data_IF_701578030186
#
_entry.id   IF_701578030186
#
_cell.length_a   1.000
_cell.length_b   1.000
_cell.length_c   1.000
_cell.angle_alpha   90.00
_cell.angle_beta   90.00
_cell.angle_gamma   90.00
#
_symmetry.space_group_name_H-M   'P 1'
#
loop_
_entity.id
_entity.type
_entity.pdbx_description
1 polymer ?
#
# COMPACT_ATOMS: atom_id res chain seq x y z
N UNK A 1 -19.38 -14.18 11.56
CA UNK A 1 -19.58 -15.65 11.52
C UNK A 1 -20.88 -16.27 11.38
N UNK A 2 -21.21 -16.83 10.44
CA UNK A 2 -22.45 -17.67 10.11
C UNK A 2 -23.48 -16.50 10.60
N UNK A 3 -23.76 -15.55 10.18
CA UNK A 3 -24.30 -14.31 10.48
C UNK A 3 -24.62 -13.74 11.95
N UNK A 4 -23.59 -14.54 12.76
CA UNK A 4 -23.77 -13.16 14.10
C UNK A 4 -22.26 -12.39 14.31
N UNK A 5 -22.35 -12.07 15.22
CA UNK A 5 -21.32 -10.79 15.28
C UNK A 5 -20.16 -11.26 16.31
N UNK A 6 -19.39 -11.92 15.80
CA UNK A 6 -18.31 -12.43 16.50
C UNK A 6 -17.43 -11.31 17.39
N UNK A 7 -17.19 -10.00 16.63
CA UNK A 7 -16.23 -9.16 16.77
C UNK A 7 -16.43 -7.83 16.81
N UNK A 8 -16.78 -6.92 17.98
CA UNK A 8 -16.90 -5.55 17.45
C UNK A 8 -15.69 -4.65 18.22
N UNK A 9 -15.27 -4.29 17.16
CA UNK A 9 -14.01 -3.38 18.13
C UNK A 9 -13.71 -1.81 17.91
N UNK A 10 -13.35 -0.91 18.78
CA UNK A 10 -13.09 0.22 18.55
C UNK A 10 -11.68 0.66 19.26
N UNK A 11 -10.68 1.12 18.00
CA UNK A 11 -9.79 1.71 19.28
C UNK A 11 -9.43 3.61 18.33
N UNK A 12 -8.97 4.29 19.76
CA UNK A 12 -8.82 5.31 19.29
C UNK A 12 -7.11 5.58 19.46
N UNK A 13 -5.99 5.94 18.81
CA UNK A 13 -4.57 5.67 18.99
C UNK A 13 -4.01 7.27 18.88
N UNK A 14 -2.96 7.70 19.90
CA UNK A 14 -2.65 9.15 19.49
C UNK A 14 -1.36 8.48 20.24
N UNK A 15 0.21 9.05 19.36
CA UNK A 15 1.00 9.35 19.69
C UNK A 15 2.11 10.69 19.37
N UNK A 16 3.35 10.55 19.36
CA UNK A 16 4.22 11.45 18.79
C UNK A 16 5.35 10.58 18.20
N UNK A 17 5.97 10.96 17.14
CA UNK A 17 7.72 10.42 16.76
C UNK A 17 8.35 11.91 16.59
N UNK A 18 9.41 11.93 17.65
CA UNK A 18 10.83 12.83 16.93
C UNK A 18 12.12 12.45 16.37
N UNK A 19 12.65 12.94 15.31
CA UNK A 19 14.02 12.81 14.96
C UNK A 19 14.63 14.17 15.51
N UNK A 20 15.64 13.52 16.12
CA UNK A 20 16.33 14.34 16.59
C UNK A 20 18.18 14.32 15.92
N UNK A 21 18.25 15.58 15.79
CA UNK A 21 19.31 15.75 15.37
C UNK A 21 20.30 16.45 15.45
N UNK A 22 21.21 16.48 15.88
CA UNK A 22 21.94 17.58 16.91
C UNK A 22 23.83 16.34 17.14
N UNK A 23 24.75 17.59 17.11
CA UNK A 23 26.14 17.45 17.14
C UNK A 23 26.22 16.53 16.14
N UNK A 24 25.72 16.31 14.87
CA UNK A 24 26.27 15.84 13.61
C UNK A 24 25.61 14.18 13.68
N UNK A 25 24.47 13.56 14.85
CA UNK A 25 23.87 12.46 15.17
C UNK A 25 22.53 12.84 15.16
N UNK A 26 22.39 11.66 15.18
CA UNK A 26 20.42 11.54 14.67
C UNK A 26 19.78 10.33 15.65
N UNK A 27 19.16 10.01 16.20
CA UNK A 27 18.21 9.41 16.71
C UNK A 27 16.84 9.38 16.45
N UNK A 28 15.96 8.35 16.54
CA UNK A 28 14.62 8.41 16.41
C UNK A 28 13.86 8.01 17.97
N UNK A 29 12.28 8.88 18.42
CA UNK A 29 12.27 8.50 19.35
C UNK A 29 9.99 8.62 19.18
N UNK A 30 9.83 7.75 19.48
CA UNK A 30 8.16 8.05 20.23
C UNK A 30 7.64 7.98 21.43
N UNK A 31 6.47 8.50 21.45
CA UNK A 31 5.67 8.31 22.98
C UNK A 31 4.42 8.80 22.18
N UNK A 32 3.56 7.87 23.62
CA UNK A 32 1.90 8.05 23.37
C UNK A 32 1.26 8.66 24.65
N UNK A 33 2.68 9.48 25.24
CA UNK A 33 1.84 10.49 26.62
C UNK A 33 2.06 12.15 26.18
N UNK A 34 1.34 12.57 25.51
CA UNK A 34 1.28 14.00 24.85
C UNK A 34 0.95 15.04 25.79
N UNK A 35 0.78 14.76 27.14
CA UNK A 35 0.95 15.96 28.23
C UNK A 35 2.37 16.64 28.08
N UNK A 36 1.85 18.24 28.21
CA UNK A 36 3.16 19.03 28.16
C UNK A 36 3.85 18.86 28.54
N UNK A 37 3.90 18.58 30.11
CA UNK A 37 5.20 18.20 30.72
C UNK A 37 5.85 17.06 30.56
N UNK A 38 5.56 15.80 30.44
CA UNK A 38 5.92 14.60 29.63
C UNK A 38 6.75 14.41 28.01
N UNK A 39 5.81 15.05 27.43
CA UNK A 39 6.65 15.92 26.03
C UNK A 39 7.93 16.80 26.28
N UNK A 40 7.80 17.85 27.11
CA UNK A 40 9.30 18.67 27.51
C UNK A 40 10.39 17.25 27.93
N UNK A 41 9.79 16.93 28.83
CA UNK A 41 10.94 15.41 29.42
C UNK A 41 11.15 14.55 27.80
N UNK A 42 10.08 14.21 27.44
CA UNK A 42 10.27 13.26 26.45
C UNK A 42 11.31 13.92 25.80
N UNK A 43 11.25 15.09 24.98
CA UNK A 43 12.01 15.56 24.11
C UNK A 43 13.71 16.55 24.61
N UNK A 44 13.80 16.03 25.79
CA UNK A 44 14.99 16.73 26.70
C UNK A 44 15.53 15.36 26.85
N UNK A 45 15.32 14.05 27.30
CA UNK A 45 15.89 12.93 27.25
C UNK A 45 16.22 11.92 25.63
N UNK A 46 15.49 12.66 24.90
CA UNK A 46 15.57 12.22 23.33
C UNK A 46 16.87 13.12 22.85
N UNK A 47 17.49 14.53 23.30
CA UNK A 47 18.51 15.31 22.77
C UNK A 47 19.48 14.19 23.17
N UNK A 48 19.63 14.41 24.69
CA UNK A 48 20.65 14.25 25.68
C UNK A 48 20.82 12.16 25.06
N UNK A 49 20.11 11.73 24.70
CA UNK A 49 20.66 10.54 24.15
C UNK A 49 20.86 10.14 22.84
N UNK A 50 20.59 11.14 22.36
CA UNK A 50 20.96 11.33 20.85
C UNK A 50 22.39 11.46 20.88
N UNK A 51 22.99 12.78 21.79
CA UNK A 51 24.26 12.73 21.89
C UNK A 51 25.49 11.64 22.39
N UNK A 52 24.97 10.30 22.40
CA UNK A 52 25.84 9.32 22.93
C UNK A 52 26.15 8.51 21.47
N UNK A 53 24.95 8.58 21.02
CA UNK A 53 24.89 7.66 19.56
C UNK A 53 26.24 8.14 18.27
N UNK A 54 26.47 7.21 17.62
CA UNK A 54 27.57 7.65 16.94
C UNK A 54 26.95 8.79 15.62
N UNK A 55 28.12 9.70 15.64
CA UNK A 55 27.87 10.69 14.28
C UNK A 55 27.96 10.12 12.90
N UNK A 56 26.80 10.30 12.20
CA UNK A 56 26.81 10.66 10.71
C UNK A 56 26.22 11.14 10.26
N UNK A 57 27.53 11.97 9.56
CA UNK A 57 26.71 13.42 8.27
C UNK A 57 26.04 13.33 7.88
N UNK A 58 25.72 12.26 7.14
CA UNK A 58 24.92 12.30 6.24
C UNK A 58 23.16 12.49 6.45
N UNK A 59 23.14 12.43 7.75
CA UNK A 59 21.97 12.27 8.73
C UNK A 59 21.72 14.05 8.64
N UNK A 60 20.60 14.74 7.86
CA UNK A 60 20.71 16.08 7.89
C UNK A 60 19.01 16.51 7.44
N UNK A 61 18.10 17.24 7.84
CA UNK A 61 16.71 17.80 7.30
C UNK A 61 16.87 18.32 5.89
N UNK A 62 16.12 17.92 5.12
CA UNK A 62 15.47 18.55 3.77
C UNK A 62 15.88 19.87 3.63
N UNK A 63 16.41 19.94 2.59
CA UNK A 63 16.74 21.53 1.91
C UNK A 63 15.15 22.21 1.76
N UNK A 64 15.08 23.16 2.93
CA UNK A 64 13.79 24.23 2.91
C UNK A 64 13.45 24.57 1.50
N UNK A 65 14.03 24.99 0.15
CA UNK A 65 13.41 24.49 -1.20
C UNK A 65 12.92 24.15 -1.59
N UNK A 66 12.76 22.59 -0.78
CA UNK A 66 12.22 21.54 -1.37
C UNK A 66 10.84 21.73 -1.04
N UNK A 67 10.86 22.13 0.11
CA UNK A 67 9.20 21.51 0.77
C UNK A 67 8.08 22.22 0.14
N UNK A 68 6.61 21.59 0.34
CA UNK A 68 5.44 21.97 0.43
C UNK A 68 5.38 23.28 1.10
N UNK A 69 5.00 24.21 0.12
CA UNK A 69 4.81 25.40 0.90
C UNK A 69 3.25 25.94 0.58
N UNK A 70 2.29 24.75 0.49
CA UNK A 70 0.92 25.31 0.54
C UNK A 70 0.10 25.87 -0.51
N UNK A 71 -0.85 26.60 -0.95
CA UNK A 71 -1.44 26.65 -1.99
C UNK A 71 -1.73 26.02 -2.73
N UNK A 72 -2.05 25.00 -2.79
CA UNK A 72 -2.84 24.15 -3.60
C UNK A 72 -3.93 23.71 -3.28
N UNK A 73 -5.27 23.13 -4.21
CA UNK A 73 -6.62 22.89 -2.97
C UNK A 73 -6.16 21.61 -2.89
N UNK A 74 -7.61 21.19 -1.70
CA UNK A 74 -7.64 20.43 -1.43
C UNK A 74 -7.79 19.55 -1.78
N UNK A 75 -6.87 18.03 -1.31
CA UNK A 75 -7.04 16.73 -2.04
C UNK A 75 -8.63 15.75 -1.82
N UNK A 76 -9.17 16.76 -0.98
CA UNK A 76 -10.59 16.05 -0.57
C UNK A 76 -10.36 14.53 -0.05
N UNK A 77 -9.53 14.33 0.79
CA UNK A 77 -9.24 13.07 1.59
C UNK A 77 -9.75 12.38 2.09
N UNK A 78 -10.56 13.23 2.99
CA UNK A 78 -11.70 13.29 4.40
C UNK A 78 -12.53 13.00 4.05
N UNK A 79 -13.39 12.17 4.89
CA UNK A 79 -14.96 12.42 4.86
C UNK A 79 -15.58 12.44 6.14
N UNK A 80 -16.33 13.63 6.78
CA UNK A 80 -16.40 14.04 8.06
C UNK A 80 -17.94 12.82 8.15
N UNK A 81 -18.16 12.25 7.23
CA UNK A 81 -19.24 10.96 8.14
C UNK A 81 -19.03 10.35 9.19
N UNK A 82 -17.49 9.79 9.05
CA UNK A 82 -17.20 8.89 9.66
C UNK A 82 -17.61 8.80 11.11
N UNK A 83 -17.44 10.43 11.70
CA UNK A 83 -18.24 10.44 13.19
C UNK A 83 -19.61 10.41 13.00
N UNK A 84 -20.62 10.13 12.32
CA UNK A 84 -21.76 10.15 12.30
C UNK A 84 -22.30 8.48 11.75
N UNK A 85 -21.57 7.50 11.24
CA UNK A 85 -22.06 6.14 11.15
C UNK A 85 -22.12 5.69 12.35
N UNK A 86 -23.50 5.07 12.38
CA UNK A 86 -23.89 4.06 13.55
C UNK A 86 -23.41 3.28 13.51
N UNK A 87 -23.00 1.93 14.34
CA UNK A 87 -22.24 0.67 14.62
C UNK A 87 -23.28 -0.01 14.41
N UNK A 88 -24.72 -0.14 14.06
CA UNK A 88 -25.74 -0.76 13.54
C UNK A 88 -25.73 -0.97 11.83
N UNK A 89 -25.44 0.59 11.04
CA UNK A 89 -25.05 0.21 9.90
C UNK A 89 -24.06 -0.41 9.40
N UNK A 90 -22.94 -0.02 10.25
CA UNK A 90 -21.65 -0.91 10.02
C UNK A 90 -21.76 -2.78 10.04
N UNK A 91 -22.35 -3.19 11.21
CA UNK A 91 -23.20 -4.65 11.35
C UNK A 91 -23.62 -4.68 10.18
N UNK A 92 -24.88 -4.24 9.93
CA UNK A 92 -25.59 -4.02 8.69
C UNK A 92 -24.95 -4.67 7.27
N UNK A 93 -24.30 -3.83 6.99
CA UNK A 93 -23.32 -3.74 5.88
C UNK A 93 -22.64 -4.89 5.72
N UNK A 94 -21.48 -5.35 6.86
CA UNK A 94 -21.11 -6.74 7.07
C UNK A 94 -22.27 -8.19 6.83
N UNK A 95 -23.41 -8.15 7.53
CA UNK A 95 -24.72 -9.01 7.09
C UNK A 95 -25.39 -8.65 5.96
N UNK A 96 -25.20 -7.83 4.94
CA UNK A 96 -25.45 -7.65 4.07
C UNK A 96 -24.51 -8.64 3.13
N UNK A 97 -22.87 -8.39 2.85
CA UNK A 97 -22.51 -9.39 2.44
C UNK A 97 -22.51 -10.93 2.39
N UNK A 98 -22.98 -10.85 4.08
CA UNK A 98 -23.03 -12.44 4.11
C UNK A 98 -24.35 -12.81 4.01
N UNK A 99 -25.38 -12.28 3.55
CA UNK A 99 -26.96 -12.43 2.99
C UNK A 99 -26.59 -12.94 1.54
N UNK A 100 -25.10 -12.35 0.86
CA UNK A 100 -25.56 -12.52 -0.43
C UNK A 100 -24.77 -13.81 -1.18
N UNK A 101 -24.06 -14.84 -0.01
CA UNK A 101 -23.26 -15.73 0.11
C UNK A 101 -24.48 -17.39 0.85
N UNK A 102 -25.02 -16.62 2.06
CA UNK A 102 -25.48 -17.80 2.65
C UNK A 102 -26.75 -18.48 2.12
N UNK A 103 -26.62 -19.69 2.35
CA UNK A 103 -27.77 -20.99 1.70
C UNK A 103 -27.57 -20.79 -0.09
N UNK A 104 -26.79 -19.85 -0.47
CA UNK A 104 -26.06 -19.65 -2.48
C UNK A 104 -25.97 -21.36 -2.75
N UNK A 105 -25.33 -21.83 -1.70
CA UNK A 105 -24.67 -23.06 -2.27
C UNK A 105 -24.12 -23.99 -1.34
N UNK A 106 -24.80 -25.47 -1.47
CA UNK A 106 -24.22 -26.39 -0.61
C UNK A 106 -22.94 -26.94 0.15
N UNK A 107 -21.94 -26.48 -0.66
CA UNK A 107 -20.82 -26.74 -0.13
C UNK A 107 -19.99 -25.68 0.56
N UNK A 108 -20.89 -24.80 0.69
CA UNK A 108 -19.98 -23.57 1.52
C UNK A 108 -19.81 -24.25 3.24
N UNK A 109 -18.79 -23.95 3.45
CA UNK A 109 -18.33 -24.27 5.03
C UNK A 109 -18.51 -23.09 6.06
N UNK A 110 -17.91 -22.11 5.34
CA UNK A 110 -17.73 -21.02 6.40
C UNK A 110 -18.34 -19.48 5.68
N UNK A 111 -18.69 -18.36 5.74
CA UNK A 111 -18.90 -17.49 5.36
C UNK A 111 -18.25 -16.09 6.82
N UNK A 112 -17.33 -15.19 6.16
CA UNK A 112 -16.68 -14.43 7.09
C UNK A 112 -16.95 -13.16 6.82
N UNK A 113 -17.76 -12.12 7.13
CA UNK A 113 -17.87 -10.25 6.52
C UNK A 113 -16.98 -10.07 7.72
N UNK A 114 -16.65 -8.72 6.83
CA UNK A 114 -15.93 -7.83 8.02
C UNK A 114 -16.54 -6.39 7.21
N UNK A 115 -16.78 -5.04 8.07
CA UNK A 115 -17.10 -4.03 7.58
C UNK A 115 -15.53 -3.27 8.73
N UNK A 116 -14.92 -2.01 7.86
CA UNK A 116 -14.04 -1.37 8.68
C UNK A 116 -13.86 0.04 8.54
N UNK A 117 -14.01 0.56 9.00
CA UNK A 117 -13.36 1.92 8.77
C UNK A 117 -12.14 3.00 10.05
N UNK A 118 -11.54 3.81 9.58
CA UNK A 118 -10.78 4.37 10.09
C UNK A 118 -10.42 5.95 9.38
N UNK A 119 -9.97 6.92 10.14
CA UNK A 119 -9.34 8.02 9.89
C UNK A 119 -8.06 8.09 10.51
N UNK A 120 -7.24 8.79 9.43
CA UNK A 120 -5.67 9.09 9.58
C UNK A 120 -5.60 10.76 10.26
N UNK A 121 -5.14 11.14 11.00
CA UNK A 121 -4.49 12.94 10.93
C UNK A 121 -3.00 12.77 11.33
N UNK A 122 -2.47 13.58 10.79
CA UNK A 122 -0.64 13.56 11.33
C UNK A 122 -1.03 15.21 11.17
N UNK A 123 0.10 15.66 11.60
CA UNK A 123 0.80 17.19 11.72
C UNK A 123 2.18 17.34 12.22
N UNK A 124 3.02 17.83 10.67
CA UNK A 124 4.68 17.23 10.99
C UNK A 124 5.19 18.73 11.15
N UNK A 125 6.23 18.82 11.87
CA UNK A 125 6.73 20.08 11.91
C UNK A 125 8.20 19.55 11.81
N UNK A 126 9.00 20.59 11.10
CA UNK A 126 10.58 20.55 11.12
C UNK A 126 10.99 21.85 11.44
N UNK A 127 12.21 21.96 12.42
CA UNK A 127 12.80 22.96 13.46
C UNK A 127 13.40 23.97 12.02
N UNK A 128 13.58 23.44 10.79
CA UNK A 128 13.89 24.46 9.58
C UNK A 128 12.81 25.09 8.69
N UNK A 129 12.14 25.05 9.24
CA UNK A 129 10.72 25.44 8.28
C UNK A 129 9.41 25.34 7.84
N UNK A 130 9.48 24.02 7.59
CA UNK A 130 8.41 22.76 7.39
C UNK A 130 7.31 22.51 7.77
N UNK A 131 6.20 22.81 7.87
CA UNK A 131 4.77 22.74 8.44
C UNK A 131 3.91 21.87 7.77
N UNK A 132 3.58 20.89 7.85
CA UNK A 132 2.19 20.17 7.03
C UNK A 132 1.41 19.58 8.04
N UNK A 133 0.22 19.16 7.41
CA UNK A 133 -0.97 18.48 8.29
C UNK A 133 -1.34 17.85 7.06
N UNK A 134 -1.89 16.25 7.54
CA UNK A 134 -2.45 15.66 6.19
C UNK A 134 -3.74 14.72 7.23
N UNK A 135 -4.78 14.17 6.23
CA UNK A 135 -6.11 14.07 7.01
C UNK A 135 -7.03 12.78 5.95
N UNK A 136 -6.88 12.07 6.37
CA UNK A 136 -8.00 10.56 5.50
C UNK A 136 -8.55 9.86 6.12
N UNK A 137 -9.39 9.68 5.53
CA UNK A 137 -10.57 8.20 6.04
C UNK A 137 -10.37 7.28 4.93
N UNK A 138 -11.13 5.97 5.69
CA UNK A 138 -11.13 5.35 4.98
C UNK A 138 -12.16 3.84 5.04
N UNK A 139 -12.93 3.49 4.20
CA UNK A 139 -14.23 2.68 4.85
C UNK A 139 -13.88 1.42 4.05
N UNK A 140 -14.41 0.07 4.21
CA UNK A 140 -13.94 -1.37 3.48
C UNK A 140 -14.71 -2.19 4.18
N UNK A 141 -15.43 -3.26 2.96
CA UNK A 141 -16.51 -4.20 3.55
C UNK A 141 -15.69 -5.65 2.95
N UNK A 142 -15.54 -6.56 2.98
CA UNK A 142 -15.39 -7.70 2.56
C UNK A 142 -15.87 -9.15 3.03
N UNK A 143 -15.86 -9.92 2.53
CA UNK A 143 -16.57 -11.51 2.84
C UNK A 143 -15.17 -12.51 1.81
N UNK A 144 -14.96 -13.41 3.02
CA UNK A 144 -13.81 -14.69 2.92
C UNK A 144 -15.24 -16.11 3.24
N UNK A 145 -14.97 -16.41 2.12
CA UNK A 145 -16.35 -17.63 1.64
C UNK A 145 -15.50 -18.90 1.73
N UNK A 146 -15.16 -20.19 2.21
CA UNK A 146 -14.93 -21.39 2.48
C UNK A 146 -15.63 -22.14 1.93
N UNK A 147 -15.40 -22.99 1.50
CA UNK A 147 -16.29 -24.59 0.52
C UNK A 147 -15.28 -25.77 0.76
N UNK A 148 -16.16 -26.82 0.53
CA UNK A 148 -16.59 -27.96 0.37
C UNK A 148 -15.36 -28.23 -0.83
N UNK A 149 -14.52 -28.77 -0.81
CA UNK A 149 -13.92 -29.00 -1.92
C UNK A 149 -13.64 -30.64 -2.34
N UNK A 150 -13.10 -31.26 -3.51
CA UNK A 150 -12.82 -32.50 -3.43
C UNK A 150 -11.94 -33.24 -2.17
N UNK A 151 -12.70 -34.23 -2.02
CA UNK A 151 -11.91 -34.76 -0.28
C UNK A 151 -11.62 -34.17 0.33
N UNK A 152 -10.61 -34.30 1.25
CA UNK A 152 -10.70 -33.36 1.95
C UNK A 152 -9.99 -31.79 1.94
N UNK A 153 -10.23 -31.21 0.99
CA UNK A 153 -9.73 -29.68 0.03
C UNK A 153 -11.15 -28.54 1.05
N UNK A 154 -10.55 -27.66 1.01
CA UNK A 154 -11.08 -26.25 1.92
C UNK A 154 -10.76 -25.04 1.18
N UNK A 155 -11.03 -24.90 0.09
CA UNK A 155 -10.49 -24.30 -0.77
C UNK A 155 -11.15 -22.83 -0.53
N UNK A 156 -10.58 -21.40 0.33
CA UNK A 156 -11.18 -20.45 0.53
C UNK A 156 -10.72 -18.99 -0.46
N UNK A 157 -11.67 -18.23 -0.94
CA UNK A 157 -11.66 -16.98 -1.36
C UNK A 157 -11.99 -15.73 -0.86
N UNK A 158 -11.86 -14.58 -0.84
CA UNK A 158 -12.29 -13.17 -0.76
C UNK A 158 -12.45 -12.10 -1.97
N UNK A 159 -13.46 -11.36 -1.27
CA UNK A 159 -13.61 -10.06 -2.38
C UNK A 159 -13.81 -9.07 -0.92
N UNK A 160 -13.58 -8.01 -1.52
CA UNK A 160 -13.23 -6.83 -0.54
C UNK A 160 -13.73 -5.40 -1.68
N UNK A 161 -14.90 -4.03 -1.21
CA UNK A 161 -14.87 -2.98 -1.70
C UNK A 161 -14.18 -1.60 -0.45
N UNK A 162 -13.83 -0.84 -1.08
CA UNK A 162 -12.86 0.02 -0.63
C UNK A 162 -12.93 1.56 -0.39
N UNK A 163 -13.04 2.29 0.11
CA UNK A 163 -12.94 3.74 -0.42
C UNK A 163 -12.56 4.64 0.87
N UNK A 164 -12.22 5.78 0.44
CA UNK A 164 -12.41 7.45 0.92
C UNK A 164 -13.78 7.41 1.69
N UNK A 165 -14.91 7.09 1.15
CA UNK A 165 -15.66 7.98 1.24
C UNK A 165 -16.93 6.97 1.51
N UNK A 166 -17.62 7.26 2.50
CA UNK A 166 -18.62 5.83 2.63
C UNK A 166 -19.76 5.60 1.60
N UNK A 167 -19.99 6.82 1.08
CA UNK A 167 -20.95 7.20 0.06
C UNK A 167 -20.40 6.45 -1.50
N UNK A 168 -19.03 6.39 -1.53
CA UNK A 168 -19.06 5.67 -2.78
C UNK A 168 -18.29 3.95 -2.32
N UNK A 169 -18.54 3.90 -1.24
CA UNK A 169 -17.50 2.44 -0.73
C UNK A 169 -18.81 1.41 -1.51
N UNK A 170 -18.22 0.99 -2.28
CA UNK A 170 -18.92 -0.38 -2.69
C UNK A 170 -19.49 -1.35 -1.76
N UNK A 171 -20.88 -1.60 -1.87
CA UNK A 171 -21.70 -2.27 -0.74
C UNK A 171 -22.34 -3.51 -1.46
N UNK A 172 -22.19 -3.76 -2.20
CA UNK A 172 -23.21 -5.16 -2.91
C UNK A 172 -22.03 -5.59 -4.15
N UNK A 173 -22.07 -6.89 -4.39
CA UNK A 173 -21.69 -7.56 -4.63
C UNK A 173 -19.87 -8.33 -4.04
N UNK A 174 -20.01 -7.91 -2.84
CA UNK A 174 -19.13 -7.91 -2.14
C UNK A 174 -19.00 -9.96 -1.63
N UNK A 175 -19.69 -10.35 -1.25
CA UNK A 175 -20.32 -12.03 -0.72
C UNK A 175 -19.99 -12.81 -1.70
N UNK A 176 -20.70 -12.30 -3.18
CA UNK A 176 -21.14 -12.87 -4.67
C UNK A 176 -20.25 -13.01 -5.53
N UNK A 177 -19.36 -12.52 -5.21
CA UNK A 177 -18.12 -12.32 -5.72
C UNK A 177 -17.11 -13.03 -5.30
N UNK A 178 -17.18 -12.63 -3.90
CA UNK A 178 -16.12 -14.03 -2.85
C UNK A 178 -16.21 -15.07 -3.06
N UNK A 179 -17.89 -15.74 -2.83
CA UNK A 179 -18.38 -16.92 -3.44
C UNK A 179 -17.88 -17.72 -5.25
N UNK A 180 -18.37 -16.69 -6.12
CA UNK A 180 -17.66 -17.10 -7.71
C UNK A 180 -16.52 -17.54 -7.56
N UNK A 181 -15.60 -16.92 -7.13
CA UNK A 181 -14.55 -16.71 -7.05
C UNK A 181 -13.23 -17.82 -6.18
N UNK A 182 -13.88 -18.58 -5.16
CA UNK A 182 -13.68 -19.60 -4.25
C UNK A 182 -14.52 -21.15 -5.70
N UNK A 183 -15.47 -20.84 -5.91
CA UNK A 183 -15.96 -21.80 -6.91
C UNK A 183 -15.05 -22.29 -8.04
N UNK A 184 -14.67 -21.19 -8.50
CA UNK A 184 -13.10 -21.21 -9.62
C UNK A 184 -12.23 -22.13 -9.20
N UNK A 185 -12.02 -22.41 -7.84
CA UNK A 185 -11.07 -23.15 -7.19
C UNK A 185 -11.20 -24.75 -7.29
N UNK A 186 -12.89 -25.41 -7.57
CA UNK A 186 -12.98 -26.55 -7.66
C UNK A 186 -12.56 -27.36 -8.76
N UNK A 187 -12.12 -28.51 -8.39
CA UNK A 187 -11.53 -29.43 -9.46
C UNK A 187 -9.89 -28.59 -9.83
N UNK A 188 -9.30 -27.90 -8.60
CA UNK A 188 -7.79 -27.45 -9.12
C UNK A 188 -6.71 -28.45 -9.00
N UNK A 189 -5.64 -28.84 -9.76
CA UNK A 189 -4.48 -29.11 -9.93
C UNK A 189 -3.94 -28.48 -9.90
N UNK A 190 -2.33 -29.72 -9.16
CA UNK A 190 -0.88 -29.18 -9.50
C UNK A 190 -0.81 -29.02 -11.38
N UNK A 191 -0.14 -27.86 -11.47
CA UNK A 191 -0.08 -27.55 -12.95
C UNK A 191 1.07 -28.80 -13.32
N UNK A 192 1.25 -28.72 -14.41
CA UNK A 192 3.06 -29.40 -14.88
C UNK A 192 4.27 -28.34 -15.39
N UNK A 193 5.07 -28.83 -14.70
CA UNK A 193 6.49 -28.12 -14.61
C UNK A 193 6.34 -27.44 -16.33
N UNK A 194 6.55 -25.99 -16.89
CA UNK A 194 6.61 -25.65 -18.54
C UNK A 194 7.34 -24.15 -17.78
N UNK A 195 6.65 -23.93 -19.09
CA UNK A 195 6.71 -22.11 -19.44
C UNK A 195 5.18 -21.65 -19.64
N UNK A 196 4.95 -21.02 -19.19
CA UNK A 196 3.50 -20.59 -19.06
C UNK A 196 3.15 -18.81 -19.25
N UNK A 197 2.36 -18.30 -20.22
CA UNK A 197 1.83 -16.71 -20.14
C UNK A 197 1.10 -16.75 -18.64
N UNK A 198 1.40 -16.10 -18.26
CA UNK A 198 0.72 -15.68 -16.76
C UNK A 198 -0.51 -13.72 -17.07
N UNK A 199 -1.43 -14.00 -16.58
CA UNK A 199 -2.36 -13.25 -16.42
C UNK A 199 -3.11 -13.01 -15.01
N UNK A 200 -2.39 -11.79 -14.78
CA UNK A 200 -2.63 -11.72 -13.32
C UNK A 200 -3.72 -10.66 -12.73
N UNK A 201 -4.55 -10.97 -11.99
CA UNK A 201 -5.90 -10.62 -11.16
C UNK A 201 -5.41 -9.38 -10.83
N UNK A 202 -6.35 -8.32 -11.14
CA UNK A 202 -6.08 -6.86 -10.51
C UNK A 202 -5.74 -6.80 -8.91
N UNK A 203 -6.13 -7.52 -8.27
CA UNK A 203 -5.73 -7.66 -6.57
C UNK A 203 -4.55 -8.15 -6.69
N UNK A 204 -3.95 -8.86 -7.35
CA UNK A 204 -2.51 -9.54 -7.04
C UNK A 204 -1.49 -8.37 -7.67
N UNK A 205 -1.77 -7.77 -8.99
CA UNK A 205 -1.20 -7.02 -9.54
C UNK A 205 0.28 -6.35 -8.90
N UNK A 206 -0.36 -5.33 -7.74
CA UNK A 206 0.27 -4.68 -7.16
C UNK A 206 1.68 -5.48 -6.29
N UNK A 207 1.17 -6.96 -6.03
CA UNK A 207 2.10 -7.66 -5.19
C UNK A 207 3.46 -8.30 -6.44
N UNK A 208 3.02 -8.28 -7.83
CA UNK A 208 4.02 -8.88 -8.49
C UNK A 208 5.04 -7.21 -8.73
N UNK A 209 4.36 -5.96 -8.58
CA UNK A 209 5.42 -4.86 -8.90
C UNK A 209 6.27 -4.75 -7.55
N UNK A 210 5.38 -5.55 -6.38
CA UNK A 210 6.41 -4.96 -5.33
C UNK A 210 7.71 -4.80 -4.98
N UNK A 211 8.37 -5.97 -5.60
CA UNK A 211 10.05 -6.21 -5.55
C UNK A 211 10.68 -5.08 -6.47
N UNK A 212 10.17 -5.05 -7.43
CA UNK A 212 10.51 -4.11 -8.66
C UNK A 212 10.59 -2.62 -7.82
N UNK A 213 9.50 -2.17 -7.26
CA UNK A 213 9.12 -0.64 -6.22
C UNK A 213 10.31 -0.82 -5.20
N UNK A 214 10.69 -2.01 -4.76
CA UNK A 214 11.73 -1.95 -3.36
C UNK A 214 12.68 -1.62 -4.08
N UNK A 215 13.15 -2.18 -5.06
CA UNK A 215 14.53 -2.20 -5.74
C UNK A 215 14.86 -0.55 -6.19
N UNK A 216 13.99 0.43 -6.35
CA UNK A 216 14.13 1.46 -6.83
C UNK A 216 14.50 2.34 -5.13
N UNK A 217 14.22 2.14 -4.21
CA UNK A 217 14.59 3.28 -3.05
C UNK A 217 16.42 3.13 -2.66
N UNK A 218 16.85 4.40 -2.76
CA UNK A 218 17.42 4.84 -2.32
C UNK A 218 18.53 4.28 -0.89
N UNK A 219 17.85 3.90 0.11
CA UNK A 219 18.36 2.36 0.76
C UNK A 219 18.83 1.34 -0.10
N UNK A 220 17.96 0.53 -1.28
CA UNK A 220 18.51 -0.55 -1.76
C UNK A 220 19.37 -0.81 -2.22
N UNK A 221 20.14 0.77 -3.06
CA UNK A 221 20.57 1.38 -4.03
C UNK A 221 22.22 1.71 -3.67
N UNK A 222 21.87 2.12 -2.53
CA UNK A 222 22.81 2.48 -1.28
C UNK A 222 23.94 1.43 -0.77
N UNK A 223 23.02 0.44 -0.35
CA UNK A 223 23.41 -0.71 0.34
C UNK A 223 23.85 -1.80 -1.00
N UNK A 224 23.79 -1.46 -2.17
CA UNK A 224 24.03 -2.24 -3.50
C UNK A 224 23.13 -3.61 -4.06
N UNK A 225 21.67 -3.43 -2.80
CA UNK A 225 21.01 -4.70 -3.18
C UNK A 225 19.46 -4.08 -3.87
N UNK A 226 20.64 -3.92 -5.10
CA UNK A 226 19.13 -3.39 -5.92
C UNK A 226 20.09 -4.03 -7.59
N UNK A 227 18.83 -4.45 -8.73
CA UNK A 227 19.26 -5.28 -9.33
C UNK A 227 18.73 -3.80 -10.74
N UNK A 228 18.41 -2.81 -10.05
CA UNK A 228 17.69 -1.95 -10.96
C UNK A 228 19.48 -0.89 -10.68
N UNK A 229 20.58 -1.21 -10.15
CA UNK A 229 21.88 0.04 -9.86
C UNK A 229 22.58 -0.09 -11.40
N UNK A 230 22.31 1.92 -11.29
CA UNK A 230 22.95 2.42 -12.68
C UNK A 230 22.03 2.08 -14.10
N UNK A 231 20.93 1.64 -13.94
CA UNK A 231 19.71 1.83 -14.92
C UNK A 231 18.92 2.61 -15.53
N UNK A 232 19.28 4.08 -14.73
CA UNK A 232 18.23 5.25 -14.81
C UNK A 232 18.38 5.57 -16.24
N UNK A 233 17.65 6.20 -17.00
CA UNK A 233 17.48 5.97 -18.43
C UNK A 233 17.65 4.88 -19.35
N UNK A 234 18.09 3.62 -18.91
CA UNK A 234 17.72 2.31 -19.75
C UNK A 234 16.38 1.58 -19.21
N UNK A 235 16.23 1.02 -21.00
CA UNK A 235 15.31 -0.20 -21.02
C UNK A 235 15.59 -1.04 -20.39
N UNK A 236 14.39 -1.73 -19.21
CA UNK A 236 15.07 -2.71 -18.22
C UNK A 236 13.76 -3.60 -18.78
N UNK A 237 12.35 -2.95 -18.90
CA UNK A 237 11.38 -3.90 -18.73
C UNK A 237 10.74 -3.56 -20.76
N UNK A 238 9.26 -4.65 -20.66
CA UNK A 238 8.78 -3.97 -21.52
C UNK A 238 8.51 -2.06 -22.25
N UNK A 239 8.38 -1.91 -23.33
CA UNK A 239 7.83 -0.88 -24.17
C UNK A 239 6.00 -0.75 -23.64
N UNK A 240 5.79 -1.79 -23.22
CA UNK A 240 4.08 -1.23 -23.10
C UNK A 240 4.20 -1.34 -21.13
N UNK A 241 5.07 -1.36 -20.62
CA UNK A 241 5.45 -0.92 -19.37
C UNK A 241 5.43 0.54 -18.88
N UNK A 242 4.49 1.41 -18.74
CA UNK A 242 4.34 2.76 -18.13
C UNK A 242 4.16 3.09 -16.69
N UNK A 243 5.03 3.55 -15.64
CA UNK A 243 4.30 3.65 -14.18
C UNK A 243 4.47 5.18 -14.13
N UNK A 244 3.22 5.71 -13.63
CA UNK A 244 3.60 7.11 -12.87
C UNK A 244 3.02 7.14 -11.78
N UNK A 245 3.85 8.05 -11.10
CA UNK A 245 3.43 8.56 -9.54
C UNK A 245 2.37 9.92 -9.49
N UNK A 246 1.45 10.08 -9.34
CA UNK A 246 0.73 10.59 -9.89
C UNK A 246 -0.45 11.22 -8.41
N UNK A 247 0.24 12.28 -7.76
CA UNK A 247 -0.05 12.69 -6.13
C UNK A 247 -0.98 12.99 -5.89
N UNK A 248 -1.80 13.88 -6.90
CA UNK A 248 -2.32 15.09 -6.75
C UNK A 248 -3.98 15.01 -7.47
N UNK A 249 -4.32 13.72 -7.42
CA UNK A 249 -5.47 13.33 -7.74
C UNK A 249 -6.56 13.34 -6.30
N UNK A 250 -8.07 14.37 -6.97
CA UNK A 250 -8.53 14.60 -5.72
C UNK A 250 -9.03 13.42 -5.50
N UNK A 251 -9.51 12.99 -4.26
CA UNK A 251 -10.23 11.88 -3.26
C UNK A 251 -10.09 10.39 -4.26
N UNK A 252 -8.19 10.47 -4.49
CA UNK A 252 -7.70 9.48 -4.69
C UNK A 252 -7.01 9.18 -3.42
N UNK A 253 -6.55 7.40 -3.35
CA UNK A 253 -6.18 7.22 -2.36
C UNK A 253 -4.50 7.15 -2.82
N UNK A 254 -3.52 7.21 -1.62
CA UNK A 254 -2.02 7.55 -1.61
C UNK A 254 -2.07 9.04 -2.80
N UNK A 255 -3.10 9.66 -2.59
CA UNK A 255 -2.96 11.47 -3.18
C UNK A 255 -2.34 12.18 -1.45
N UNK A 256 -1.23 12.94 -1.89
CA UNK A 256 -0.73 13.85 -0.86
C UNK A 256 0.67 15.37 -1.86
N UNK A 257 0.54 16.38 -1.18
CA UNK A 257 1.73 17.06 -1.91
C UNK A 257 2.60 17.16 -0.89
N UNK A 258 3.03 16.18 -0.12
CA UNK A 258 4.49 16.12 0.37
C UNK A 258 4.38 14.92 1.30
N UNK A 259 5.62 14.29 1.00
CA UNK A 259 6.23 13.30 1.58
C UNK A 259 6.34 13.10 3.23
N UNK A 260 6.98 12.38 3.53
CA UNK A 260 7.69 11.98 5.24
C UNK A 260 8.63 13.08 5.07
N UNK A 261 9.55 13.68 4.68
CA UNK A 261 10.52 14.62 4.64
C UNK A 261 9.99 16.19 4.48
N UNK A 262 8.39 16.45 4.33
CA UNK A 262 7.70 17.54 3.62
C UNK A 262 8.24 17.90 2.79
N UNK A 263 9.29 16.98 1.91
CA UNK A 263 9.30 17.58 0.75
C UNK A 263 8.10 17.48 -0.72
N UNK A 264 7.71 18.52 -0.99
CA UNK A 264 6.96 18.54 -2.11
C UNK A 264 6.61 17.62 -2.84
N UNK A 265 5.62 16.91 -3.43
CA UNK A 265 5.18 15.43 -4.62
C UNK A 265 5.19 16.35 -5.54
N UNK A 266 5.23 15.34 -6.55
CA UNK A 266 5.16 15.90 -8.27
C UNK A 266 4.77 14.91 -8.93
N UNK A 267 3.86 15.18 -10.41
CA UNK A 267 3.90 14.26 -11.53
C UNK A 267 5.27 13.50 -11.74
N UNK A 268 5.38 12.37 -11.88
CA UNK A 268 6.65 11.93 -12.89
C UNK A 268 6.28 10.47 -13.38
N UNK A 269 7.13 10.10 -13.70
CA UNK A 269 7.34 8.82 -14.61
C UNK A 269 8.60 8.59 -13.67
N UNK A 270 7.90 6.60 -13.29
CA UNK A 270 8.85 5.67 -12.37
C UNK A 270 9.31 4.90 -13.70
N UNK A 271 8.71 4.71 -14.67
CA UNK A 271 8.90 3.58 -15.76
C UNK A 271 8.06 4.35 -17.21
N UNK A 272 8.76 4.76 -18.30
CA UNK A 272 8.00 5.13 -19.17
C UNK A 272 8.30 4.39 -20.36
N UNK A 273 7.68 3.74 -20.74
CA UNK A 273 7.42 2.62 -22.11
C UNK A 273 9.19 1.77 -21.72
N UNK A 274 9.00 1.35 -20.73
CA UNK A 274 9.62 0.06 -20.36
C UNK A 274 11.42 0.82 -19.77
N UNK A 275 11.44 2.39 -19.65
CA UNK A 275 12.61 2.85 -19.67
C UNK A 275 12.61 3.32 -18.09
N UNK A 276 13.55 3.40 -17.25
CA UNK A 276 13.75 3.78 -15.94
C UNK A 276 13.76 5.22 -15.87
N UNK A 277 13.30 6.11 -14.91
CA UNK A 277 12.92 7.46 -15.03
C UNK A 277 13.34 7.62 -13.74
N UNK A 278 12.82 7.04 -12.82
CA UNK A 278 13.20 7.82 -11.31
C UNK A 278 13.62 6.50 -10.25
N UNK A 279 14.35 6.88 -9.31
CA UNK A 279 14.73 6.34 -8.02
C UNK A 279 14.39 7.16 -7.12
N UNK A 280 13.81 6.54 -5.68
CA UNK A 280 13.28 7.22 -4.69
C UNK A 280 14.60 7.75 -3.40
N UNK A 281 14.90 8.44 -4.00
CA UNK A 281 16.14 8.68 -3.19
C UNK A 281 15.78 10.01 -2.01
N UNK A 282 15.27 9.61 -0.79
CA UNK A 282 15.31 10.28 0.21
C UNK A 282 16.16 11.07 0.63
N UNK A 283 16.65 12.36 1.83
CA UNK A 283 17.97 13.17 1.86
C UNK A 283 18.83 12.29 2.39
N UNK A 284 18.71 11.31 3.22
CA UNK A 284 20.22 10.51 3.70
C UNK A 284 20.63 9.84 2.77
N UNK A 285 20.16 9.12 1.77
CA UNK A 285 20.39 8.19 0.70
C UNK A 285 21.14 8.98 -0.27
N UNK A 286 20.34 9.98 -0.80
CA UNK A 286 20.95 10.81 -1.35
C UNK A 286 21.78 11.62 -1.10
N UNK A 287 22.41 11.88 0.10
CA UNK A 287 23.61 12.88 0.39
C UNK A 287 25.06 11.63 0.88
N UNK A 288 24.67 10.46 1.31
CA UNK A 288 25.33 9.07 1.21
C UNK A 288 25.96 8.83 0.08
N UNK A 289 24.98 8.96 -0.75
CA UNK A 289 25.54 8.38 -2.57
C UNK A 289 26.30 9.28 -3.37
N UNK A 290 26.13 10.65 -2.99
CA UNK A 290 26.54 11.97 -3.27
C UNK A 290 25.80 12.35 -5.05
N UNK A 291 24.48 11.49 -4.72
CA UNK A 291 23.29 12.34 -5.99
C UNK A 291 22.27 13.30 -5.50
N UNK A 292 22.00 13.47 -5.88
CA UNK A 292 20.44 14.50 -6.04
C UNK A 292 19.54 14.15 -5.43
N UNK A 293 18.95 14.51 -4.33
CA UNK A 293 17.68 13.62 -3.54
C UNK A 293 16.77 13.97 -4.46
N UNK A 294 15.31 13.09 -4.92
CA UNK A 294 14.56 12.95 -5.33
C UNK A 294 13.07 12.99 -4.20
N UNK A 295 12.25 11.91 -3.88
CA UNK A 295 11.78 11.81 -2.82
C UNK A 295 11.87 10.51 -2.55
N UNK A 296 11.20 10.81 -1.01
CA UNK A 296 11.65 9.26 -0.03
C UNK A 296 10.55 8.11 -0.51
N UNK A 297 9.87 8.16 -1.64
CA UNK A 297 8.66 7.46 -1.78
C UNK A 297 8.07 7.80 -2.82
N UNK A 298 7.26 6.49 -3.34
CA UNK A 298 6.02 7.31 -4.60
C UNK A 298 4.81 7.57 -3.48
N UNK A 299 3.76 7.90 -4.13
CA UNK A 299 2.73 8.90 -3.42
C UNK A 299 1.67 7.50 -4.03
N UNK A 300 1.02 7.99 -5.14
CA UNK A 300 -0.38 7.52 -5.90
C UNK A 300 0.41 6.71 -7.03
N UNK A 301 0.86 5.72 -7.17
CA UNK A 301 1.34 4.69 -8.95
C UNK A 301 0.30 4.55 -9.51
N UNK A 302 0.80 4.92 -10.73
CA UNK A 302 -0.37 4.76 -11.84
C UNK A 302 0.04 3.63 -12.92
N UNK A 303 -0.34 2.42 -13.04
CA UNK A 303 -0.36 1.92 -14.41
C UNK A 303 -0.87 2.10 -15.51
N UNK A 304 -0.01 2.76 -16.47
CA UNK A 304 -0.98 2.78 -17.68
C UNK A 304 -1.80 1.55 -18.48
N UNK A 305 -2.88 1.69 -18.44
CA UNK A 305 -4.13 0.50 -18.95
C UNK A 305 -3.75 0.42 -20.44
N UNK A 306 -3.72 -0.48 -20.44
CA UNK A 306 -3.99 -1.04 -22.40
C UNK A 306 -5.37 -0.78 -22.73
N UNK A 307 -5.65 -1.60 -23.91
CA UNK A 307 -7.09 -1.32 -24.58
C UNK A 307 -8.02 -2.47 -24.25
N UNK A 308 -7.57 -3.68 -23.27
CA UNK A 308 -7.91 -5.07 -22.80
C UNK A 308 -8.51 -5.05 -21.41
N UNK A 309 -9.38 -5.42 -21.54
CA UNK A 309 -10.46 -6.03 -19.70
C UNK A 309 -9.29 -7.68 -19.43
N UNK A 310 -9.53 -8.04 -18.47
CA UNK A 310 -9.15 -9.07 -17.79
C UNK A 310 -9.53 -10.14 -18.91
N UNK A 311 -11.20 -9.86 -18.97
CA UNK A 311 -11.56 -11.32 -19.83
C UNK A 311 -10.59 -11.15 -21.73
N UNK A 312 -10.29 -9.64 -22.12
CA UNK A 312 -10.07 -9.63 -23.50
C UNK A 312 -8.59 -10.11 -23.25
N UNK A 313 -7.94 -10.07 -22.07
CA UNK A 313 -5.97 -10.56 -21.72
C UNK A 313 -6.06 -12.21 -21.74
N UNK A 314 -7.13 -12.73 -21.03
CA UNK A 314 -7.21 -14.17 -20.83
C UNK A 314 -7.71 -14.88 -22.40
N UNK A 315 -8.51 -13.92 -23.11
CA UNK A 315 -8.69 -14.44 -24.37
C UNK A 315 -7.63 -14.55 -25.41
N UNK A 316 -6.75 -13.70 -25.24
CA UNK A 316 -5.26 -14.01 -25.96
C UNK A 316 -4.32 -14.78 -25.87
N UNK A 317 -4.81 -15.57 -24.77
CA UNK A 317 -3.89 -16.25 -24.25
C UNK A 317 -4.22 -18.06 -24.39
N UNK A 318 -3.36 -18.90 -25.56
CA UNK A 318 -3.93 -20.22 -25.84
C UNK A 318 -3.48 -21.34 -25.14
N UNK A 319 -2.45 -20.52 -24.19
CA UNK A 319 -1.77 -21.59 -22.91
C UNK A 319 -1.31 -20.63 -22.13
N UNK A 320 -1.96 -20.66 -20.77
CA UNK A 320 -1.54 -19.66 -19.73
C UNK A 320 -2.01 -20.40 -18.06
N UNK A 321 -1.70 -19.15 -17.56
CA UNK A 321 -2.66 -19.48 -16.28
C UNK A 321 -3.43 -17.93 -15.75
N UNK A 322 -4.41 -18.00 -15.26
CA UNK A 322 -4.57 -16.64 -14.90
C UNK A 322 -4.10 -16.61 -13.10
N UNK A 323 -3.35 -15.94 -12.76
CA UNK A 323 -2.96 -16.32 -11.44
C UNK A 323 -4.13 -15.01 -10.45
N UNK A 324 -5.11 -15.89 -9.87
CA UNK A 324 -6.00 -15.41 -8.72
C UNK A 324 -5.20 -15.77 -7.17
N UNK A 325 -4.34 -15.69 -6.99
CA UNK A 325 -3.54 -16.18 -5.61
C UNK A 325 -2.06 -15.88 -6.08
N UNK A 326 -1.42 -15.35 -5.00
CA UNK A 326 -0.24 -15.72 -4.85
C UNK A 326 -0.05 -16.21 -2.72
N UNK A 327 0.91 -17.43 -2.97
CA UNK A 327 0.89 -18.16 -1.63
C UNK A 327 2.38 -17.77 -1.15
N UNK A 328 3.20 -17.44 0.07
CA UNK A 328 4.13 -17.52 0.31
C UNK A 328 5.00 -16.63 -0.15
N UNK A 329 6.14 -17.00 -0.85
CA UNK A 329 7.44 -16.34 -1.61
C UNK A 329 8.07 -15.76 -1.36
N UNK A 330 9.63 -15.28 -2.31
CA UNK A 330 10.38 -14.25 -1.93
C UNK A 330 11.15 -13.68 -2.98
N UNK A 331 11.41 -12.79 -2.87
CA UNK A 331 12.31 -12.16 -4.11
C UNK A 331 13.57 -11.63 -3.62
N UNK A 332 14.45 -11.65 -4.86
CA UNK A 332 15.89 -11.37 -4.17
C UNK A 332 16.13 -9.92 -5.14
N UNK A 333 16.04 -8.54 -4.03
CA UNK A 333 16.58 -7.47 -4.57
C UNK A 333 17.80 -7.26 -5.37
N UNK A 334 19.14 -7.91 -5.00
CA UNK A 334 19.81 -8.37 -5.85
C UNK A 334 20.22 -8.89 -7.77
N UNK A 335 18.84 -9.86 -7.72
CA UNK A 335 19.37 -10.21 -9.07
C UNK A 335 17.60 -9.79 -9.64
N UNK A 336 16.99 -9.37 -8.91
CA UNK A 336 15.45 -9.62 -9.20
C UNK A 336 14.61 -10.89 -10.02
N UNK A 337 15.00 -11.87 -9.25
CA UNK A 337 14.72 -12.93 -9.00
C UNK A 337 13.83 -13.30 -7.72
N UNK A 338 12.61 -13.93 -8.24
CA UNK A 338 11.25 -14.07 -7.51
C UNK A 338 10.63 -15.83 -7.65
N UNK A 339 10.36 -15.98 -6.81
CA UNK A 339 9.76 -17.24 -6.38
C UNK A 339 8.20 -17.27 -5.39
N UNK A 340 7.53 -17.46 -5.90
CA UNK A 340 5.80 -17.85 -5.42
C UNK A 340 4.71 -18.87 -5.67
N UNK A 341 4.35 -19.36 -4.51
CA UNK A 341 3.21 -19.95 -4.81
C UNK A 341 2.22 -19.35 -5.77
N UNK A 342 1.68 -19.95 -6.56
CA UNK A 342 0.56 -19.16 -7.43
C UNK A 342 -0.74 -20.06 -7.15
N UNK A 343 -1.73 -19.77 -6.77
CA UNK A 343 -2.78 -20.18 -7.36
C UNK A 343 -3.84 -19.41 -8.24
N UNK A 344 -4.75 -20.35 -9.49
CA UNK A 344 -5.40 -19.57 -10.61
C UNK A 344 -5.62 -20.51 -11.74
#
# INVERSE_FOLDING_TARGET
RDAKVDRLQQASESGMGINVYVDGRYGNYSTNRLDKKELETFIKNGIESTRYLAPDEFRVLADPARYYTGGKPDLQMFDDKIFGINPDDKVALARAAAGEVMGKNDRIISVETSYSDGENASYRLMSNGFEGESKSTWYSVSASVAIKGEGEARPSDYWYGSSLFYDKLPKTDIGSVALERVLRKLGQKKAKSGKYTMVVDPINSGRMLSPVLSALYGSSLQQKNSFLIDKLDQKVFSDKLTVMDDPHVIGANGSRYFDNEGVATEHRPIFENGVLKTYFFDTYNAKKMGVAPTISGPSRLVLTPGDKDLNGLIADVANGILVTGLNGGNSNSNTGDFSYGIEG
#
